data_IF_637788028091
#
_entry.id   IF_637788028091
#
_cell.length_a   1.000
_cell.length_b   1.000
_cell.length_c   1.000
_cell.angle_alpha   90.00
_cell.angle_beta   90.00
_cell.angle_gamma   90.00
#
_symmetry.space_group_name_H-M   'P 1'
#
loop_
_entity.id
_entity.type
_entity.pdbx_description
1 polymer ?
#
# COMPACT_ATOMS: atom_id res chain seq x y z
N UNK A 1 16.44 -8.32 -3.67
CA UNK A 1 16.37 -7.05 -4.50
C UNK A 1 16.59 -6.26 -4.21
N UNK A 2 17.42 -5.07 -4.65
CA UNK A 2 17.58 -4.64 -4.33
C UNK A 2 16.65 -2.75 -5.02
N UNK A 3 15.55 -2.16 -4.13
CA UNK A 3 15.19 -1.30 -4.95
C UNK A 3 15.61 0.18 -4.91
N UNK A 4 14.84 0.47 -6.46
CA UNK A 4 15.56 2.09 -6.69
C UNK A 4 15.63 2.87 -5.54
N UNK A 5 16.24 3.67 -5.86
CA UNK A 5 16.16 4.91 -4.67
C UNK A 5 15.48 6.26 -5.62
N UNK A 6 14.98 6.67 -4.34
CA UNK A 6 14.32 8.17 -5.16
C UNK A 6 15.36 8.73 -5.68
N UNK A 7 15.16 10.17 -7.05
CA UNK A 7 15.85 10.98 -7.02
C UNK A 7 15.87 12.15 -6.16
N UNK A 8 14.36 12.75 -5.63
CA UNK A 8 14.49 13.47 -4.67
C UNK A 8 14.83 14.97 -5.18
N UNK A 9 14.90 15.71 -4.25
CA UNK A 9 14.40 16.18 -2.95
C UNK A 9 12.97 15.83 -2.76
N UNK A 10 12.70 14.92 -1.40
CA UNK A 10 11.25 15.11 -1.32
C UNK A 10 10.45 16.06 -0.84
N UNK A 11 9.23 16.02 -0.50
CA UNK A 11 8.57 16.60 0.60
C UNK A 11 7.46 15.98 1.01
N UNK A 12 6.82 16.40 1.73
CA UNK A 12 5.74 16.10 2.55
C UNK A 12 4.05 16.52 1.47
N UNK A 13 3.82 15.98 0.55
CA UNK A 13 2.58 16.02 -0.18
C UNK A 13 1.56 15.85 0.36
N UNK A 14 0.44 16.43 0.16
CA UNK A 14 -0.61 16.78 0.39
C UNK A 14 -1.55 16.35 -0.64
N UNK A 15 -3.00 16.08 -0.20
CA UNK A 15 -3.82 15.42 -1.75
C UNK A 15 -4.52 16.99 -2.33
N UNK A 16 -3.89 18.31 -1.80
CA UNK A 16 -4.70 19.18 -2.45
C UNK A 16 -3.71 19.37 -3.86
N UNK A 17 -2.66 19.33 -3.02
CA UNK A 17 -1.30 19.41 -4.10
C UNK A 17 -1.02 19.25 -5.11
N UNK A 18 -1.52 17.30 -5.29
CA UNK A 18 -1.86 16.16 -5.69
C UNK A 18 -2.79 16.75 -6.65
N UNK A 19 -3.72 17.28 -6.23
CA UNK A 19 -4.77 17.41 -7.50
C UNK A 19 -4.83 18.92 -8.01
N UNK A 20 -4.01 19.34 -8.14
CA UNK A 20 -3.63 20.62 -8.62
C UNK A 20 -2.74 19.88 -9.75
N UNK A 21 -1.85 19.71 -9.01
CA UNK A 21 -0.40 18.63 -9.70
C UNK A 21 -1.27 17.94 -11.42
N UNK A 22 -2.33 17.05 -11.06
CA UNK A 22 -2.93 16.08 -12.24
C UNK A 22 -4.04 16.81 -12.73
N UNK A 23 -4.38 18.07 -12.67
CA UNK A 23 -5.68 18.39 -13.14
C UNK A 23 -5.46 18.64 -14.20
N UNK A 24 -4.19 18.82 -14.90
CA UNK A 24 -4.15 19.09 -16.86
C UNK A 24 -3.54 17.75 -17.19
N UNK A 25 -3.71 16.39 -16.18
CA UNK A 25 -3.39 15.06 -16.72
C UNK A 25 -2.02 14.52 -16.90
N UNK A 26 -1.65 13.77 -17.48
CA UNK A 26 -0.55 13.13 -18.06
C UNK A 26 0.38 13.14 -18.98
N UNK A 27 0.09 13.99 -19.68
CA UNK A 27 0.42 14.09 -21.17
C UNK A 27 2.32 14.57 -20.98
N UNK A 28 2.59 13.95 -21.90
CA UNK A 28 4.31 13.82 -21.80
C UNK A 28 5.19 12.82 -20.56
N UNK A 29 4.67 12.39 -19.58
CA UNK A 29 4.91 11.47 -18.41
C UNK A 29 5.67 10.38 -18.85
N UNK A 30 6.85 9.98 -18.04
CA UNK A 30 7.84 9.31 -18.02
C UNK A 30 7.42 7.94 -17.59
N UNK A 31 7.12 6.72 -18.25
CA UNK A 31 6.49 5.51 -17.62
C UNK A 31 7.48 4.66 -17.13
N UNK A 32 8.46 4.45 -17.16
CA UNK A 32 9.65 3.91 -16.92
C UNK A 32 10.10 4.48 -15.87
N UNK A 33 10.55 6.15 -15.59
CA UNK A 33 10.21 6.90 -14.25
C UNK A 33 9.59 6.23 -13.36
N UNK A 34 8.15 6.09 -13.82
CA UNK A 34 7.00 6.20 -12.92
C UNK A 34 7.24 4.62 -12.45
N UNK A 35 7.82 3.45 -13.33
CA UNK A 35 7.78 1.83 -12.45
C UNK A 35 9.09 1.85 -11.28
N UNK A 36 10.28 3.13 -11.64
CA UNK A 36 11.29 3.20 -10.60
C UNK A 36 10.68 3.77 -9.81
N UNK A 37 10.28 4.86 -9.86
CA UNK A 37 9.45 5.42 -8.52
C UNK A 37 8.27 4.78 -7.46
N UNK A 38 7.89 3.50 -8.24
CA UNK A 38 6.62 2.67 -7.54
C UNK A 38 7.46 2.02 -6.92
N UNK A 39 8.77 1.72 -7.55
CA UNK A 39 9.87 0.39 -6.72
C UNK A 39 10.41 1.67 -5.43
N UNK A 40 11.07 2.89 -5.80
CA UNK A 40 11.55 3.80 -5.01
C UNK A 40 10.45 4.05 -3.65
N UNK A 41 9.44 4.51 -4.13
CA UNK A 41 8.49 4.03 -2.89
C UNK A 41 7.92 3.35 -2.25
N UNK A 42 8.72 1.94 -2.53
CA UNK A 42 8.39 0.46 -1.66
C UNK A 42 6.97 0.14 -1.89
N UNK A 43 6.34 0.60 -3.11
CA UNK A 43 4.81 0.40 -3.65
C UNK A 43 4.76 -1.09 -3.73
N UNK A 44 5.63 -1.99 -4.69
CA UNK A 44 6.00 -2.83 -5.45
C UNK A 44 6.48 -4.33 -4.23
N UNK A 45 6.32 -3.63 -3.18
CA UNK A 45 6.96 -4.70 -2.04
C UNK A 45 5.71 -5.40 -1.44
N UNK A 46 4.77 -4.35 -1.19
CA UNK A 46 3.61 -5.27 -0.93
C UNK A 46 1.98 -5.55 -1.65
N UNK A 47 2.29 -4.28 -3.20
CA UNK A 47 1.38 -4.69 -4.51
C UNK A 47 1.62 -5.36 -5.29
N UNK A 48 1.10 -5.91 -6.03
CA UNK A 48 1.75 -6.65 -7.37
C UNK A 48 1.12 -5.89 -8.62
N UNK A 49 1.92 -5.32 -9.67
CA UNK A 49 1.51 -4.44 -10.80
C UNK A 49 2.00 -5.38 -11.84
N UNK A 50 1.43 -5.19 -13.26
CA UNK A 50 1.50 -6.66 -13.93
C UNK A 50 2.17 -7.13 -13.91
N UNK A 51 2.01 -8.29 -13.08
CA UNK A 51 2.87 -9.71 -12.88
C UNK A 51 4.02 -9.35 -11.83
N UNK A 52 4.66 -7.93 -11.59
CA UNK A 52 5.82 -8.07 -10.37
C UNK A 52 5.14 -7.54 -9.14
N UNK A 53 6.09 -8.09 -8.07
CA UNK A 53 5.07 -7.57 -6.91
C UNK A 53 4.91 -8.25 -5.92
N UNK A 54 4.73 -7.97 -4.66
CA UNK A 54 4.14 -8.42 -3.17
C UNK A 54 2.77 -8.87 -3.61
N UNK A 55 2.31 -9.55 -2.43
CA UNK A 55 0.88 -10.16 -2.62
C UNK A 55 0.31 -9.52 -1.03
N UNK A 56 0.50 -8.84 -0.03
CA UNK A 56 -0.04 -8.13 1.06
C UNK A 56 -0.68 -7.56 0.89
N UNK A 57 -0.76 -6.24 -0.43
CA UNK A 57 -1.81 -5.87 -0.59
C UNK A 57 -2.37 -5.99 -1.55
N UNK A 58 -3.43 -5.38 -2.23
CA UNK A 58 -4.70 -5.84 -3.31
C UNK A 58 -3.50 -5.34 -4.93
N UNK A 59 -3.63 -6.68 -5.57
CA UNK A 59 -3.18 -6.25 -7.07
C UNK A 59 -3.89 -4.91 -7.77
N UNK A 60 -2.66 -4.25 -8.04
CA UNK A 60 -2.95 -2.64 -8.63
C UNK A 60 -3.38 -3.11 -10.37
N UNK A 61 -3.15 -3.54 -10.93
CA UNK A 61 -3.51 -3.86 -12.41
C UNK A 61 -4.81 -3.95 -12.36
N UNK A 62 -5.78 -4.65 -11.76
CA UNK A 62 -6.80 -4.28 -11.90
C UNK A 62 -7.50 -3.52 -11.28
N UNK A 63 -7.09 -2.78 -9.78
CA UNK A 63 -7.91 -2.05 -9.34
C UNK A 63 -7.82 -0.07 -9.66
N UNK A 64 -6.10 -0.21 -10.44
CA UNK A 64 -5.99 1.29 -10.89
C UNK A 64 -6.70 1.73 -11.85
N UNK A 65 -7.19 0.97 -13.10
CA UNK A 65 -8.11 1.66 -13.86
C UNK A 65 -9.84 2.10 -13.66
N UNK A 66 -9.88 1.68 -12.04
CA UNK A 66 -11.22 2.20 -12.01
C UNK A 66 -10.94 3.64 -11.23
N UNK A 67 -9.84 3.85 -10.61
CA UNK A 67 -9.42 4.88 -9.63
C UNK A 67 -9.61 6.34 -10.72
N UNK A 68 -10.10 7.24 -10.35
CA UNK A 68 -9.76 8.72 -10.71
C UNK A 68 -8.57 9.18 -9.92
N UNK A 69 -7.51 10.14 -10.88
CA UNK A 69 -6.34 10.83 -10.16
C UNK A 69 -6.86 11.18 -8.50
N UNK A 70 -7.50 11.54 -8.11
CA UNK A 70 -7.90 11.98 -7.48
C UNK A 70 -8.03 11.23 -6.03
N UNK A 71 -8.61 9.77 -6.51
CA UNK A 71 -8.89 8.94 -5.77
C UNK A 71 -7.82 8.29 -5.07
N UNK A 72 -6.90 8.18 -6.44
CA UNK A 72 -5.72 7.34 -6.34
C UNK A 72 -4.68 7.89 -5.45
N UNK A 73 -4.41 9.15 -5.82
CA UNK A 73 -4.07 10.64 -4.78
C UNK A 73 -4.46 10.34 -3.30
N UNK A 74 -5.82 10.54 -2.66
CA UNK A 74 -6.27 10.27 -1.64
C UNK A 74 -5.97 8.90 -0.98
N UNK A 75 -5.99 7.85 -1.35
CA UNK A 75 -5.49 6.33 -1.52
C UNK A 75 -4.09 6.07 -0.60
N UNK A 76 -2.89 7.16 -1.41
CA UNK A 76 -1.41 6.91 -1.30
C UNK A 76 -1.56 7.96 -0.16
N UNK A 77 -2.08 9.01 0.01
CA UNK A 77 -2.14 10.21 0.72
C UNK A 77 -2.65 9.88 2.30
N UNK A 78 -3.62 9.39 2.38
CA UNK A 78 -4.14 8.98 3.52
C UNK A 78 -5.11 7.53 3.20
N UNK A 79 -4.14 6.57 3.53
CA UNK A 79 -4.58 5.36 3.25
C UNK A 79 -5.82 4.75 4.40
N UNK A 80 -5.57 5.51 5.84
CA UNK A 80 -6.67 5.05 6.41
C UNK A 80 -8.09 5.38 6.38
N UNK A 81 -8.14 6.58 5.73
CA UNK A 81 -9.66 6.82 5.48
C UNK A 81 -10.44 5.99 4.56
N UNK A 82 -9.98 5.33 3.67
CA UNK A 82 -10.76 3.89 3.44
C UNK A 82 -10.05 2.54 3.42
N UNK A 83 -10.46 1.81 3.59
CA UNK A 83 -9.67 0.45 4.27
C UNK A 83 -10.65 -0.56 3.27
N UNK A 84 -10.29 -1.24 2.36
CA UNK A 84 -10.75 -2.74 2.07
C UNK A 84 -10.85 -3.88 2.67
N UNK A 85 -12.34 -4.13 3.44
CA UNK A 85 -12.48 -5.53 4.25
C UNK A 85 -11.56 -6.47 4.00
N UNK A 86 -11.12 -6.88 2.76
CA UNK A 86 -10.57 -7.71 2.47
C UNK A 86 -9.00 -7.90 3.02
N UNK A 87 -8.49 -6.61 2.91
CA UNK A 87 -7.03 -6.17 3.23
C UNK A 87 -6.99 -5.46 4.73
N UNK A 88 -8.19 -5.16 5.40
CA UNK A 88 -7.72 -5.09 6.64
C UNK A 88 -7.46 -5.85 7.43
N UNK A 89 -6.81 -5.00 8.74
CA UNK A 89 -5.65 -5.79 9.54
C UNK A 89 -7.01 -6.03 10.52
N UNK A 90 -6.15 -6.69 11.56
CA UNK A 90 -7.34 -6.80 12.90
C UNK A 90 -6.17 -6.77 13.75
N UNK A 91 -6.81 -6.05 15.09
CA UNK A 91 -5.98 -6.11 16.57
C UNK A 91 -6.39 -7.26 17.33
N UNK A 92 -5.61 -8.22 17.93
CA UNK A 92 -5.71 -9.18 18.58
C UNK A 92 -5.56 -8.70 19.81
N UNK A 93 -6.30 -9.06 21.09
CA UNK A 93 -6.08 -8.65 22.43
C UNK A 93 -5.81 -10.31 23.39
N UNK A 94 -5.23 -10.31 23.90
CA UNK A 94 -4.77 -11.66 24.56
C UNK A 94 -5.58 -12.09 25.66
N UNK A 95 -5.90 -13.02 26.61
CA UNK A 95 -6.01 -13.14 27.59
C UNK A 95 -4.81 -12.58 28.85
N UNK A 96 -4.02 -12.57 28.38
CA UNK A 96 -2.66 -11.91 29.06
C UNK A 96 -2.39 -10.63 29.06
N UNK A 97 -3.13 -9.69 28.04
CA UNK A 97 -3.41 -8.45 27.87
C UNK A 97 -2.07 -8.56 26.86
N UNK A 98 -1.56 -9.14 25.65
CA UNK A 98 -0.78 -8.86 25.16
C UNK A 98 -1.42 -8.55 23.49
N UNK A 99 -1.02 -7.45 22.70
CA UNK A 99 -1.94 -6.82 21.64
C UNK A 99 -1.00 -7.15 20.58
N UNK A 100 -1.81 -8.07 19.35
CA UNK A 100 -0.98 -8.41 18.25
C UNK A 100 -2.05 -7.68 17.18
N UNK A 101 -1.31 -6.74 16.08
CA UNK A 101 -1.78 -6.19 15.35
C UNK A 101 -1.35 -6.61 13.83
N UNK A 102 -2.37 -7.46 13.39
CA UNK A 102 -2.05 -7.91 11.90
C UNK A 102 -3.07 -8.49 10.68
N UNK A 103 -2.49 -9.13 9.66
CA UNK A 103 -3.40 -9.58 9.11
C UNK A 103 -3.68 -11.11 9.11
N UNK A 104 -4.77 -11.41 9.53
CA UNK A 104 -4.62 -12.67 9.48
C UNK A 104 -5.44 -13.77 8.36
N UNK A 105 -4.52 -14.13 7.85
CA UNK A 105 -4.30 -14.95 6.96
C UNK A 105 -4.27 -16.62 7.11
N UNK A 106 -4.73 -17.41 7.93
CA UNK A 106 -5.11 -18.06 8.08
C UNK A 106 -5.98 -18.67 9.21
N UNK A 107 -6.96 -19.68 9.50
CA UNK A 107 -7.35 -20.06 10.79
C UNK A 107 -7.67 -21.12 10.53
N UNK A 108 -7.38 -22.17 11.64
CA UNK A 108 -7.37 -23.53 11.97
C UNK A 108 -8.61 -23.90 13.05
N UNK A 109 -8.96 -25.10 13.38
CA UNK A 109 -10.13 -24.97 14.72
C UNK A 109 -8.91 -24.68 15.52
N UNK A 110 -7.93 -24.85 16.38
CA UNK A 110 -6.68 -24.23 17.42
C UNK A 110 -6.38 -22.67 17.29
N UNK A 111 -6.09 -22.20 16.08
CA UNK A 111 -5.43 -21.18 16.37
C UNK A 111 -5.23 -19.87 14.80
N UNK A 112 -5.40 -19.07 14.86
CA UNK A 112 -5.12 -17.96 14.20
C UNK A 112 -3.86 -17.43 13.62
N UNK A 113 -3.31 -17.58 12.19
CA UNK A 113 -2.43 -17.31 11.83
C UNK A 113 -2.41 -15.59 11.24
N UNK A 114 -1.23 -15.32 11.96
CA UNK A 114 -1.21 -13.53 11.59
C UNK A 114 0.03 -12.84 11.13
N UNK A 115 0.09 -12.21 9.45
CA UNK A 115 1.07 -11.54 9.53
C UNK A 115 1.29 -10.26 9.87
N UNK A 116 2.52 -10.07 10.35
CA UNK A 116 2.54 -8.86 10.82
C UNK A 116 3.32 -7.78 10.48
N UNK A 117 4.21 -8.06 9.36
CA UNK A 117 4.81 -6.85 8.47
C UNK A 117 4.64 -7.11 7.13
N UNK A 118 3.55 -6.34 6.58
CA UNK A 118 3.24 -6.28 5.54
C UNK A 118 4.06 -6.64 4.33
N UNK A 119 5.15 -6.02 4.46
CA UNK A 119 6.82 -6.03 3.59
C UNK A 119 7.28 -7.63 3.49
N UNK A 120 6.63 -8.24 4.61
CA UNK A 120 7.47 -9.90 4.89
C UNK A 120 6.43 -10.82 5.40
N UNK A 121 5.60 -11.11 4.20
CA UNK A 121 4.58 -12.44 4.69
C UNK A 121 5.04 -13.51 5.22
N UNK A 122 6.10 -13.90 5.17
CA UNK A 122 6.71 -15.37 5.94
C UNK A 122 6.90 -14.38 7.32
N UNK A 123 6.78 -13.29 7.63
CA UNK A 123 6.97 -13.09 9.22
C UNK A 123 5.37 -13.57 9.48
N UNK A 124 4.72 -14.85 10.42
CA UNK A 124 3.59 -14.81 10.83
C UNK A 124 4.12 -15.22 12.89
N UNK A 125 2.50 -14.81 13.17
CA UNK A 125 2.50 -15.11 14.75
C UNK A 125 1.85 -15.95 14.77
N UNK A 126 1.43 -17.46 15.31
CA UNK A 126 0.38 -18.29 15.54
C UNK A 126 -0.27 -17.28 16.98
N UNK A 127 -1.68 -17.73 16.83
CA UNK A 127 -2.47 -17.41 18.11
C UNK A 127 -3.58 -18.38 18.60
N UNK A 128 -3.13 -19.17 19.24
CA UNK A 128 -4.02 -19.64 20.17
C UNK A 128 -5.63 -18.90 20.17
N UNK A 129 -6.33 -19.69 19.46
CA UNK A 129 -7.57 -19.27 20.16
C UNK A 129 -8.04 -19.34 21.18
N UNK A 130 -7.72 -20.03 22.09
CA UNK A 130 -8.57 -20.19 23.74
C UNK A 130 -7.65 -18.56 24.03
N UNK A 131 -6.72 -18.30 23.77
CA UNK A 131 -5.58 -17.35 24.44
C UNK A 131 -6.40 -15.55 23.99
N UNK A 132 -7.44 -15.83 23.12
CA UNK A 132 -7.83 -14.80 22.44
C UNK A 132 -9.17 -14.25 23.41
N UNK A 133 -8.50 -13.10 23.93
CA UNK A 133 -9.92 -12.15 24.33
C UNK A 133 -10.54 -11.37 23.53
N UNK A 134 -10.24 -10.58 22.48
CA UNK A 134 -10.84 -9.94 22.05
C UNK A 134 -10.34 -9.89 19.87
N UNK A 135 -10.88 -9.86 19.18
CA UNK A 135 -10.66 -9.46 17.53
C UNK A 135 -11.61 -8.13 17.26
N UNK A 136 -10.79 -7.09 16.95
CA UNK A 136 -11.30 -5.89 15.88
C UNK A 136 -10.75 -5.58 15.10
N UNK A 137 -11.40 -5.42 13.82
CA UNK A 137 -10.63 -4.43 12.72
C UNK A 137 -9.84 -3.18 13.16
N UNK A 138 -8.86 -3.27 12.58
CA UNK A 138 -7.87 -2.37 13.11
C UNK A 138 -8.26 -0.69 12.23
N UNK A 139 -8.13 0.15 12.91
CA UNK A 139 -8.93 1.40 12.14
C UNK A 139 -7.35 2.07 11.20
N UNK A 140 -6.25 1.45 11.58
CA UNK A 140 -5.01 1.59 10.57
C UNK A 140 -4.83 0.71 9.42
N UNK A 141 -4.76 0.89 8.52
CA UNK A 141 -4.19 0.33 7.27
C UNK A 141 -3.34 -0.10 7.53
N UNK A 142 -3.12 -1.54 7.20
CA UNK A 142 -1.07 -1.82 6.65
C UNK A 142 -0.43 -1.23 5.67
N UNK A 143 -0.82 -0.65 4.80
CA UNK A 143 -0.38 0.41 3.90
C UNK A 143 0.38 1.87 4.85
N UNK A 144 1.39 1.91 4.86
CA UNK A 144 1.96 3.53 5.35
C UNK A 144 1.39 4.22 4.75
N UNK A 145 1.36 5.90 5.97
CA UNK A 145 1.68 6.88 4.76
C UNK A 145 2.95 7.39 4.49
N UNK A 146 2.90 8.54 3.68
CA UNK A 146 3.89 9.59 3.66
C UNK A 146 5.08 8.62 2.96
N UNK A 147 4.60 7.65 1.80
CA UNK A 147 5.51 6.50 1.08
C UNK A 147 5.81 7.56 0.16
N UNK A 148 5.30 8.36 -0.45
CA UNK A 148 5.83 9.29 -1.64
C UNK A 148 6.12 10.93 -1.09
N UNK A 149 6.33 10.74 0.36
CA UNK A 149 7.15 11.72 0.88
C UNK A 149 8.85 12.02 0.30
N UNK A 150 9.42 10.91 -0.02
CA UNK A 150 10.63 10.72 -0.62
C UNK A 150 10.62 10.55 -2.39
N UNK A 151 9.82 11.40 -2.88
CA UNK A 151 9.54 11.18 -3.91
C UNK A 151 9.69 12.97 -4.80
N UNK A 152 10.31 13.29 -5.63
CA UNK A 152 10.35 14.83 -6.38
C UNK A 152 9.04 15.11 -6.93
N UNK A 153 8.52 16.07 -7.12
CA UNK A 153 7.39 16.86 -8.34
C UNK A 153 7.05 15.29 -9.65
N UNK A 154 8.23 15.50 -10.16
CA UNK A 154 8.02 14.68 -11.22
C UNK A 154 8.11 13.06 -10.88
N UNK A 155 8.62 12.78 -10.12
CA UNK A 155 8.51 11.27 -9.55
C UNK A 155 7.12 10.86 -9.75
N UNK A 156 6.52 11.71 -8.48
CA UNK A 156 5.12 11.73 -8.04
C UNK A 156 4.06 11.48 -9.43
N UNK A 157 4.54 12.59 -10.10
CA UNK A 157 4.02 12.62 -11.65
C UNK A 157 3.65 11.38 -12.52
N UNK A 158 5.11 10.81 -12.43
CA UNK A 158 4.88 10.04 -13.14
C UNK A 158 4.96 8.68 -12.90
N UNK A 159 4.89 8.46 -11.58
CA UNK A 159 4.64 7.46 -10.72
C UNK A 159 2.45 7.00 -10.80
N UNK A 160 2.06 8.29 -10.81
CA UNK A 160 0.69 8.53 -10.61
C UNK A 160 0.27 7.84 -12.23
N UNK A 161 1.02 8.46 -13.27
CA UNK A 161 0.70 8.02 -15.01
C UNK A 161 1.23 6.52 -15.00
N UNK A 162 2.03 5.94 -14.68
CA UNK A 162 2.50 4.84 -14.91
C UNK A 162 1.22 3.53 -14.28
N UNK A 163 0.74 4.03 -12.77
CA UNK A 163 -0.20 3.18 -12.03
C UNK A 163 -1.82 3.57 -13.33
N UNK A 164 -1.67 4.88 -13.49
CA UNK A 164 -3.30 4.78 -13.86
C UNK A 164 -3.07 4.42 -15.69
N UNK A 165 -2.28 4.04 -16.26
CA UNK A 165 -2.00 3.82 -17.59
C UNK A 165 -2.29 2.45 -17.79
N UNK A 166 -1.91 1.75 -16.41
CA UNK A 166 -1.72 0.27 -16.01
C UNK A 166 -0.13 -0.29 -16.52
N UNK A 167 0.73 0.51 -16.40
CA UNK A 167 2.15 0.03 -17.09
C UNK A 167 2.06 0.75 -18.74
N UNK A 168 0.86 0.68 -19.15
CA UNK A 168 1.08 0.97 -20.82
C UNK A 168 1.48 2.41 -20.95
N UNK A 169 2.56 2.35 -21.98
CA UNK A 169 2.65 3.70 -22.66
C UNK A 169 2.06 4.31 -23.72
N UNK A 170 1.53 3.07 -24.85
CA UNK A 170 0.39 3.63 -25.34
C UNK A 170 -1.00 5.14 -25.62
#
# INVERSE_FOLDING_TARGET
VQLPKPTGPGKAWTLDELAGLTKDGFKGRNFANGKKAFGAARCVVCHRFNGEGGATGPDLSQVVGRFSPKDLAESIVDPNKVISDQYRASTIETNSGKVIAGKIVSETTGALVVVTDPEDSTKVVEVKKTDVESIKPSPISLMPAKLIDTLNKDEVLDLMAYMLSRGDAS
#
